data_IF_479321023021
#
_entry.id   IF_479321023021
#
_cell.length_a   1.000
_cell.length_b   1.000
_cell.length_c   1.000
_cell.angle_alpha   90.00
_cell.angle_beta   90.00
_cell.angle_gamma   90.00
#
_symmetry.space_group_name_H-M   'P 1'
#
loop_
_entity.id
_entity.type
_entity.pdbx_description
1 polymer ?
#
# COMPACT_ATOMS: atom_id res chain seq x y z
N UNK A 1 -5.34 15.38 17.56
CA UNK A 1 -4.71 14.33 17.26
C UNK A 1 -4.99 13.01 17.31
N UNK A 2 -4.78 12.33 16.30
CA UNK A 2 -5.46 10.76 15.90
C UNK A 2 -4.12 10.14 16.13
N UNK A 3 -4.23 8.42 15.98
CA UNK A 3 -3.22 7.17 15.73
C UNK A 3 -2.87 7.76 14.39
N UNK A 4 -1.32 7.59 14.25
CA UNK A 4 -0.82 7.27 13.00
C UNK A 4 -1.02 9.35 12.26
N UNK A 5 -1.26 10.05 13.07
CA UNK A 5 -0.82 11.70 12.51
C UNK A 5 0.64 11.76 12.61
N UNK A 6 1.20 12.35 11.38
CA UNK A 6 2.36 12.92 11.27
C UNK A 6 3.01 14.40 11.34
N UNK A 7 3.41 14.21 12.85
CA UNK A 7 3.62 15.81 13.44
C UNK A 7 5.03 16.13 13.57
N UNK A 8 5.17 17.83 12.84
CA UNK A 8 6.29 18.33 13.14
C UNK A 8 6.04 18.75 14.52
N UNK A 9 6.83 18.97 15.13
CA UNK A 9 6.96 19.46 16.79
C UNK A 9 7.88 20.36 17.28
N UNK A 10 7.92 21.68 17.91
CA UNK A 10 8.80 21.65 19.08
C UNK A 10 8.94 20.93 20.59
N UNK A 11 9.89 20.22 20.63
CA UNK A 11 10.48 19.36 22.08
C UNK A 11 11.58 20.10 22.96
N UNK A 12 11.41 20.03 24.04
CA UNK A 12 12.76 20.50 24.96
C UNK A 12 13.59 19.09 25.20
N UNK A 13 14.31 18.92 25.34
CA UNK A 13 15.61 17.41 26.14
C UNK A 13 15.04 17.62 27.53
N UNK A 14 15.04 16.20 28.10
CA UNK A 14 14.32 16.11 29.59
C UNK A 14 14.85 16.64 30.80
N UNK A 15 14.58 17.01 31.69
CA UNK A 15 14.99 17.32 32.67
C UNK A 15 15.78 16.55 33.64
N UNK A 16 16.30 16.42 34.69
CA UNK A 16 16.61 15.44 36.06
C UNK A 16 15.37 14.72 36.67
N UNK A 17 15.19 13.64 35.99
CA UNK A 17 13.95 13.08 36.52
C UNK A 17 13.17 12.49 35.78
N UNK A 18 13.22 13.31 34.76
CA UNK A 18 12.43 12.94 32.97
C UNK A 18 12.52 11.99 32.62
N UNK A 19 12.13 10.66 31.84
CA UNK A 19 12.14 9.75 31.03
C UNK A 19 12.00 10.34 29.63
N UNK A 20 11.14 10.89 29.08
CA UNK A 20 10.61 11.18 27.93
C UNK A 20 10.76 12.74 27.63
N UNK A 21 10.98 13.50 26.18
CA UNK A 21 11.05 14.60 26.24
C UNK A 21 9.75 15.08 26.15
N UNK A 22 9.77 16.49 26.31
CA UNK A 22 8.75 17.30 26.50
C UNK A 22 8.09 17.93 25.38
N UNK A 23 7.09 17.94 24.60
CA UNK A 23 6.63 18.26 23.51
C UNK A 23 5.70 19.91 24.07
N UNK A 24 6.55 21.15 23.47
CA UNK A 24 6.38 22.58 23.73
C UNK A 24 5.10 22.66 22.53
N UNK A 25 5.12 22.67 21.56
CA UNK A 25 4.34 23.08 20.22
C UNK A 25 4.58 21.89 19.62
N UNK A 26 3.09 21.88 18.98
CA UNK A 26 2.82 21.18 17.18
C UNK A 26 2.54 22.33 16.66
N UNK A 27 3.68 22.31 15.44
CA UNK A 27 3.71 23.29 14.37
C UNK A 27 2.57 22.82 12.90
N UNK A 28 2.43 21.60 12.67
CA UNK A 28 1.86 20.98 11.59
C UNK A 28 1.48 19.75 11.92
N UNK A 29 0.86 19.35 11.20
CA UNK A 29 -0.29 18.04 11.55
C UNK A 29 -0.56 17.22 9.85
N UNK A 30 0.16 16.01 9.38
CA UNK A 30 0.18 15.72 8.60
C UNK A 30 0.40 16.61 7.04
N UNK A 31 1.59 17.29 7.12
CA UNK A 31 2.07 18.73 6.16
C UNK A 31 0.82 19.65 6.46
N UNK A 32 0.67 19.75 7.27
CA UNK A 32 -0.47 20.98 7.12
C UNK A 32 -0.41 21.61 8.20
N UNK A 33 -0.46 23.39 8.35
CA UNK A 33 -0.22 24.41 9.69
C UNK A 33 -1.95 23.92 10.32
N UNK A 34 -1.28 24.27 11.65
CA UNK A 34 -2.24 23.70 12.69
C UNK A 34 -3.37 25.01 12.42
N UNK A 35 -4.77 24.71 12.03
CA UNK A 35 -5.52 25.68 11.65
C UNK A 35 -6.93 25.28 12.50
N UNK A 36 -6.96 25.58 13.75
CA UNK A 36 -8.21 25.76 14.88
C UNK A 36 -9.52 25.31 14.34
N UNK A 37 -9.84 25.65 13.38
CA UNK A 37 -10.94 26.01 12.41
C UNK A 37 -11.36 24.95 11.63
N UNK A 38 -10.43 24.07 11.23
CA UNK A 38 -10.95 23.19 9.87
C UNK A 38 -11.59 21.77 10.70
N UNK A 39 -12.73 21.76 10.60
CA UNK A 39 -13.41 20.38 10.71
C UNK A 39 -13.13 19.60 10.27
N UNK A 40 -12.37 18.39 10.90
CA UNK A 40 -11.36 17.33 10.46
C UNK A 40 -12.58 16.38 10.51
N UNK A 41 -13.19 15.84 9.17
CA UNK A 41 -13.76 14.59 8.57
C UNK A 41 -13.30 13.13 8.68
N UNK A 42 -13.88 12.70 9.93
CA UNK A 42 -12.77 11.04 9.22
C UNK A 42 -12.87 10.52 8.35
N UNK A 43 -11.90 9.77 8.09
CA UNK A 43 -11.85 8.49 6.47
C UNK A 43 -13.69 7.83 6.52
N UNK A 44 -13.81 7.23 7.22
CA UNK A 44 -15.02 6.23 7.59
C UNK A 44 -16.40 7.27 6.72
N UNK A 45 -16.27 8.74 7.38
CA UNK A 45 -17.35 9.16 6.80
C UNK A 45 -16.93 9.93 5.59
N UNK A 46 -16.38 9.97 5.08
CA UNK A 46 -15.95 10.98 3.75
C UNK A 46 -16.50 10.02 2.43
N UNK A 47 -17.08 10.74 1.28
CA UNK A 47 -17.71 9.93 0.17
C UNK A 47 -17.37 9.41 -0.46
N UNK A 48 -17.36 8.16 -1.02
CA UNK A 48 -16.50 7.69 -2.11
C UNK A 48 -17.15 7.79 -3.61
N UNK A 49 -15.81 8.35 -4.29
CA UNK A 49 -16.28 7.63 -5.69
C UNK A 49 -15.45 7.11 -6.13
N UNK A 50 -15.96 6.42 -7.44
CA UNK A 50 -15.36 5.88 -8.38
C UNK A 50 -14.19 6.50 -8.88
N UNK A 51 -12.89 6.46 -9.18
CA UNK A 51 -11.22 6.58 -10.23
C UNK A 51 -11.54 7.38 -11.14
N UNK A 52 -11.71 8.56 -11.60
CA UNK A 52 -12.24 9.66 -12.63
C UNK A 52 -10.78 10.18 -13.32
N UNK A 53 -9.48 10.43 -12.46
CA UNK A 53 -8.42 11.03 -12.13
C UNK A 53 -7.58 9.85 -12.84
N UNK A 54 -6.87 9.86 -13.54
CA UNK A 54 -5.49 9.24 -13.76
C UNK A 54 -4.56 9.44 -13.34
N UNK A 55 -3.46 8.00 -12.87
CA UNK A 55 -1.87 8.42 -12.39
C UNK A 55 -1.34 8.22 -13.84
N UNK A 56 -1.35 9.19 -14.58
CA UNK A 56 -0.53 8.35 -15.87
C UNK A 56 0.80 7.97 -15.62
N UNK A 57 1.33 6.77 -15.95
CA UNK A 57 3.14 6.29 -15.86
C UNK A 57 4.08 6.64 -17.07
N UNK A 58 3.66 6.42 -17.99
CA UNK A 58 4.38 6.73 -19.48
C UNK A 58 4.89 8.52 -18.70
N UNK A 59 6.49 8.50 -18.91
CA UNK A 59 7.09 9.45 -18.64
C UNK A 59 7.71 10.16 -19.98
N UNK A 60 7.65 9.74 -21.14
CA UNK A 60 8.02 10.41 -22.65
C UNK A 60 9.74 9.85 -22.64
N UNK A 61 10.37 9.42 -21.97
CA UNK A 61 11.92 9.06 -22.18
C UNK A 61 12.22 8.11 -22.80
N UNK A 62 11.53 7.54 -23.55
CA UNK A 62 12.04 6.45 -24.53
C UNK A 62 12.97 4.91 -23.75
N UNK A 63 12.45 4.96 -22.84
CA UNK A 63 13.24 3.72 -21.93
C UNK A 63 13.18 2.83 -22.08
N UNK A 64 13.34 1.25 -21.62
CA UNK A 64 12.37 0.23 -21.97
C UNK A 64 12.11 0.15 -20.40
N UNK A 65 12.32 0.68 -19.73
CA UNK A 65 11.42 1.16 -18.40
C UNK A 65 9.94 2.09 -18.76
N UNK A 66 9.86 3.01 -19.26
CA UNK A 66 9.19 3.68 -19.65
C UNK A 66 8.16 2.81 -21.08
N UNK A 67 8.61 2.11 -21.41
CA UNK A 67 7.71 0.90 -22.13
C UNK A 67 6.56 0.01 -21.46
N UNK A 68 7.52 0.00 -20.36
CA UNK A 68 6.50 -1.00 -19.14
C UNK A 68 5.25 0.18 -19.20
N UNK A 69 5.76 1.32 -18.43
CA UNK A 69 4.83 2.20 -17.84
C UNK A 69 3.50 2.48 -19.29
N UNK A 70 4.30 2.65 -20.13
CA UNK A 70 3.49 2.59 -21.81
C UNK A 70 2.32 1.53 -21.84
N UNK A 71 2.91 0.40 -21.62
CA UNK A 71 2.08 -0.49 -21.69
C UNK A 71 0.48 -0.11 -20.94
N UNK A 72 1.34 -0.75 -19.42
CA UNK A 72 0.26 -0.60 -18.13
C UNK A 72 -0.65 0.60 -18.52
N UNK A 73 -0.65 1.49 -18.88
CA UNK A 73 -1.70 2.97 -19.17
C UNK A 73 -1.99 2.71 -19.96
N UNK A 74 -1.79 1.72 -21.02
CA UNK A 74 -2.81 1.42 -22.09
C UNK A 74 -3.84 0.33 -22.25
N UNK A 75 -2.90 -0.57 -21.37
CA UNK A 75 -3.88 -1.80 -21.12
C UNK A 75 -4.73 -2.29 -20.19
N UNK A 76 -4.21 -1.21 -18.85
CA UNK A 76 -4.49 -1.55 -17.61
C UNK A 76 -4.48 -0.07 -16.54
N UNK A 77 -5.02 1.21 -17.22
CA UNK A 77 -4.62 2.26 -16.65
C UNK A 77 -4.92 2.39 -14.74
N UNK A 78 -4.32 2.91 -13.97
CA UNK A 78 -4.37 3.38 -13.00
C UNK A 78 -5.21 4.97 -12.55
N UNK A 79 -6.13 4.38 -11.66
CA UNK A 79 -6.68 5.98 -11.19
C UNK A 79 -6.36 5.60 -9.95
N UNK A 80 -6.73 7.85 -9.56
CA UNK A 80 -6.45 7.87 -8.16
C UNK A 80 -8.09 7.19 -7.38
N UNK A 81 -7.33 6.45 -6.54
CA UNK A 81 -8.42 5.96 -5.77
C UNK A 81 -8.33 4.32 -6.12
N UNK A 82 -8.07 3.69 -7.21
CA UNK A 82 -7.97 2.26 -7.66
C UNK A 82 -7.47 0.96 -6.90
N UNK A 83 -8.48 0.07 -6.55
CA UNK A 83 -7.63 -1.55 -6.09
C UNK A 83 -7.28 -1.84 -7.02
N UNK A 84 -5.93 -1.85 -7.42
CA UNK A 84 -5.39 -2.79 -8.51
C UNK A 84 -4.46 -3.91 -7.66
N UNK A 85 -4.52 -4.83 -8.31
CA UNK A 85 -4.02 -6.32 -8.72
C UNK A 85 -2.94 -6.26 -9.33
N UNK A 86 -1.86 -6.84 -9.60
CA UNK A 86 -0.62 -6.97 -9.97
C UNK A 86 -0.56 -8.46 -10.17
N UNK A 87 -1.17 -9.58 -10.34
CA UNK A 87 -0.93 -11.00 -10.43
C UNK A 87 -0.20 -11.25 -10.88
N UNK A 88 0.78 -12.09 -10.43
CA UNK A 88 1.92 -12.29 -10.69
C UNK A 88 2.18 -13.63 -10.49
N UNK A 89 2.79 -14.92 -11.12
CA UNK A 89 3.76 -16.17 -11.02
C UNK A 89 5.06 -16.05 -10.57
N UNK A 90 5.12 -16.78 -9.87
CA UNK A 90 7.15 -16.56 -9.21
C UNK A 90 7.94 -16.24 -10.84
N UNK A 91 8.66 -15.46 -10.17
CA UNK A 91 9.59 -15.15 -11.37
C UNK A 91 9.38 -14.52 -12.57
N UNK A 92 8.11 -13.93 -12.56
CA UNK A 92 7.57 -13.14 -13.71
C UNK A 92 8.00 -11.67 -14.03
N UNK A 93 8.70 -11.10 -13.01
CA UNK A 93 9.17 -9.50 -13.15
C UNK A 93 8.68 -8.58 -12.38
N UNK A 94 7.93 -8.97 -10.79
CA UNK A 94 6.80 -7.97 -10.33
C UNK A 94 7.43 -6.98 -9.77
N UNK A 95 8.70 -7.26 -9.38
CA UNK A 95 9.20 -5.98 -8.14
C UNK A 95 9.59 -5.15 -9.17
N UNK A 96 10.18 -5.67 -10.95
CA UNK A 96 10.81 -4.13 -11.73
C UNK A 96 8.98 -3.45 -11.84
N UNK A 97 8.28 -4.55 -12.03
CA UNK A 97 7.34 -3.29 -12.77
C UNK A 97 6.52 -2.42 -11.37
N UNK A 98 6.47 -3.03 -10.16
CA UNK A 98 6.21 -2.17 -9.27
C UNK A 98 7.08 -1.09 -8.75
N UNK A 99 8.50 -0.99 -8.86
CA UNK A 99 9.68 0.22 -8.72
C UNK A 99 9.43 0.67 -10.12
N UNK A 100 8.92 0.51 -11.48
CA UNK A 100 8.59 0.98 -12.84
C UNK A 100 7.13 2.12 -11.97
N UNK A 101 6.56 1.56 -11.81
CA UNK A 101 5.01 2.15 -11.23
C UNK A 101 5.31 2.72 -10.24
N UNK A 102 6.02 2.99 -9.02
CA UNK A 102 6.79 3.84 -8.32
C UNK A 102 6.97 4.80 -8.91
N UNK A 103 8.55 4.79 -9.30
CA UNK A 103 9.25 5.88 -10.35
C UNK A 103 8.72 6.62 -10.90
N UNK A 104 7.39 6.06 -11.56
CA UNK A 104 6.67 7.15 -12.72
C UNK A 104 5.58 7.72 -11.53
N UNK A 105 4.41 7.41 -10.98
CA UNK A 105 4.33 7.83 -10.14
C UNK A 105 4.84 9.19 -9.34
N UNK A 106 5.93 8.97 -8.90
CA UNK A 106 6.80 10.38 -8.19
C UNK A 106 7.44 11.22 -9.23
N UNK A 107 7.70 10.71 -10.32
CA UNK A 107 8.04 11.67 -11.30
C UNK A 107 6.77 12.27 -11.90
N UNK A 108 5.62 11.79 -12.36
CA UNK A 108 4.74 12.36 -13.12
C UNK A 108 3.60 13.11 -12.32
N UNK A 109 3.56 12.57 -11.02
CA UNK A 109 2.85 13.32 -9.52
C UNK A 109 3.17 13.59 -8.65
N UNK A 110 3.85 14.61 -8.04
CA UNK A 110 5.03 14.38 -7.56
C UNK A 110 4.19 15.25 -6.20
N UNK A 111 2.72 15.94 -6.45
CA UNK A 111 1.82 15.99 -4.85
C UNK A 111 1.54 15.20 -4.74
N UNK A 112 2.16 13.72 -4.58
CA UNK A 112 1.40 11.89 -4.43
C UNK A 112 1.72 11.71 -3.44
N UNK A 113 1.61 11.32 -2.15
CA UNK A 113 2.51 10.70 -0.98
C UNK A 113 2.06 9.06 -1.88
N UNK A 114 3.23 9.09 -2.03
CA UNK A 114 3.75 7.20 -2.44
C UNK A 114 4.49 6.45 -1.25
N UNK A 115 3.68 5.17 -0.99
CA UNK A 115 4.20 4.73 0.14
C UNK A 115 4.48 3.33 -0.33
N UNK A 116 5.36 2.97 0.12
CA UNK A 116 5.71 1.55 -0.62
C UNK A 116 5.83 0.70 0.89
N UNK A 117 5.01 -0.78 0.73
CA UNK A 117 4.90 -1.58 1.98
C UNK A 117 5.22 -3.19 1.36
N UNK A 118 6.68 -3.66 1.76
CA UNK A 118 6.83 -4.93 1.93
C UNK A 118 6.81 -5.60 2.87
N UNK A 119 6.10 -7.08 2.61
CA UNK A 119 5.23 -7.77 3.63
C UNK A 119 6.49 -9.38 3.44
N UNK A 120 6.84 -9.79 4.06
CA UNK A 120 7.62 -11.15 4.46
C UNK A 120 8.39 -10.83 2.94
N UNK A 121 9.09 -9.92 2.58
CA UNK A 121 10.14 -9.77 1.80
C UNK A 121 11.45 -10.14 1.84
N UNK A 122 12.87 -9.86 0.71
CA UNK A 122 13.70 -9.82 1.85
C UNK A 122 14.28 -8.78 1.64
N UNK A 123 15.56 -8.98 2.70
CA UNK A 123 16.32 -7.54 3.14
C UNK A 123 16.95 -6.69 2.14
N UNK A 124 17.55 -7.95 1.23
CA UNK A 124 17.92 -7.10 -0.31
C UNK A 124 16.80 -6.52 -0.97
N UNK A 125 15.91 -7.08 -1.43
CA UNK A 125 14.68 -6.52 -2.07
C UNK A 125 14.31 -5.11 -1.44
N UNK A 126 14.02 -5.07 -0.23
CA UNK A 126 14.32 -4.14 0.47
C UNK A 126 15.00 -2.60 0.48
N UNK A 127 16.18 -3.11 0.50
CA UNK A 127 17.25 -2.45 0.56
C UNK A 127 17.50 -1.97 -1.14
N UNK A 128 16.70 -2.82 -2.09
CA UNK A 128 16.77 -1.89 -3.78
C UNK A 128 15.60 -0.89 -3.85
N UNK A 129 14.55 -1.29 -3.00
CA UNK A 129 13.25 -0.53 -3.72
C UNK A 129 13.80 0.95 -2.76
N UNK A 130 14.54 0.84 -1.11
CA UNK A 130 14.41 1.82 -0.89
C UNK A 130 15.69 2.90 -1.52
N UNK A 131 16.20 2.55 -2.29
CA UNK A 131 17.11 3.15 -3.30
C UNK A 131 16.73 3.68 -4.94
N UNK A 132 15.95 2.77 -5.18
CA UNK A 132 15.78 3.10 -6.44
C UNK A 132 13.80 3.94 -5.69
N UNK A 133 13.45 4.01 -5.44
CA UNK A 133 12.18 4.78 -5.00
C UNK A 133 12.08 6.06 -4.42
N UNK A 134 11.73 7.17 -4.83
CA UNK A 134 11.92 8.73 -3.86
C UNK A 134 10.32 8.63 -3.08
N UNK A 135 9.93 7.56 -2.22
CA UNK A 135 9.09 7.60 -1.47
C UNK A 135 9.37 7.07 0.04
N UNK A 136 8.32 7.14 0.72
CA UNK A 136 8.63 6.11 2.18
C UNK A 136 8.41 4.69 2.00
N UNK A 137 9.43 3.96 2.22
CA UNK A 137 9.51 2.72 1.88
C UNK A 137 9.40 2.05 3.55
N UNK A 138 7.97 1.11 4.09
CA UNK A 138 7.85 0.74 5.29
C UNK A 138 8.40 -0.70 4.57
N UNK A 139 8.76 -1.32 5.22
CA UNK A 139 8.95 -2.91 5.39
C UNK A 139 8.59 -3.75 6.86
N UNK A 140 8.27 -5.06 6.64
CA UNK A 140 8.71 -5.98 7.81
C UNK A 140 9.19 -7.00 6.31
N UNK A 141 10.68 -7.42 6.87
CA UNK A 141 10.89 -8.65 6.78
C UNK A 141 10.94 -10.11 6.87
N UNK A 142 11.26 -11.32 5.98
CA UNK A 142 10.64 -12.51 6.39
C UNK A 142 11.33 -13.30 7.60
N UNK A 143 12.22 -12.80 7.97
CA UNK A 143 12.53 -13.16 9.52
C UNK A 143 11.77 -12.43 10.73
N UNK A 144 10.85 -11.57 10.34
CA UNK A 144 10.13 -11.15 11.28
C UNK A 144 8.94 -12.11 11.94
N UNK A 145 8.49 -12.05 13.32
CA UNK A 145 6.76 -12.68 13.10
C UNK A 145 5.94 -12.11 12.30
N UNK A 146 4.93 -13.10 12.19
CA UNK A 146 3.77 -12.56 11.57
C UNK A 146 2.88 -11.48 11.95
N UNK A 147 2.75 -11.28 12.95
CA UNK A 147 2.58 -10.32 14.20
C UNK A 147 3.24 -9.05 14.09
N UNK A 148 4.23 -9.02 13.61
CA UNK A 148 5.01 -7.86 12.86
C UNK A 148 4.99 -7.45 11.48
N UNK A 149 4.43 -7.74 10.57
CA UNK A 149 3.56 -8.06 9.62
C UNK A 149 2.70 -7.33 9.58
N UNK A 150 1.44 -8.08 10.24
CA UNK A 150 0.45 -7.77 10.60
C UNK A 150 0.17 -5.85 11.33
N UNK A 151 1.26 -5.92 12.40
CA UNK A 151 1.50 -4.21 13.00
C UNK A 151 1.39 -3.41 12.17
N UNK A 152 2.50 -3.44 11.16
CA UNK A 152 3.52 -2.62 9.90
C UNK A 152 2.09 -2.16 8.88
N UNK A 153 1.41 -3.45 8.18
CA UNK A 153 0.56 -3.14 7.66
C UNK A 153 -0.48 -1.91 7.87
N UNK A 154 -1.26 -2.10 9.22
CA UNK A 154 -2.18 -1.73 9.89
C UNK A 154 -1.44 0.06 10.32
N UNK A 155 -0.34 0.22 10.86
CA UNK A 155 0.17 1.57 10.82
C UNK A 155 0.20 2.18 9.60
N UNK A 156 0.72 1.59 8.33
CA UNK A 156 0.68 2.25 6.89
C UNK A 156 -0.90 2.88 6.74
N UNK A 157 -2.27 1.43 6.84
CA UNK A 157 -3.22 2.02 6.53
C UNK A 157 -4.03 3.21 7.13
N UNK A 158 -3.84 3.50 8.41
CA UNK A 158 -4.20 4.49 9.46
C UNK A 158 -3.27 5.59 8.91
N UNK A 159 -2.19 5.35 8.97
CA UNK A 159 -1.48 7.17 8.32
C UNK A 159 -1.59 7.28 6.84
N UNK A 160 -1.76 6.11 6.05
CA UNK A 160 -2.83 7.03 4.48
C UNK A 160 -3.99 7.28 4.83
N UNK A 161 -4.67 6.57 5.60
CA UNK A 161 -6.15 7.55 6.27
C UNK A 161 -6.09 9.16 6.68
N UNK A 162 -5.47 9.25 7.74
CA UNK A 162 -4.82 10.46 8.40
C UNK A 162 -4.13 11.08 7.21
N UNK A 163 -3.30 10.63 5.84
CA UNK A 163 -3.16 12.03 5.10
C UNK A 163 -4.52 12.22 3.96
N UNK A 164 -5.22 11.12 3.89
CA UNK A 164 -6.54 11.24 2.86
C UNK A 164 -7.27 12.34 3.54
N UNK A 165 -7.68 12.46 5.30
CA UNK A 165 -8.81 13.36 5.59
C UNK A 165 -7.58 14.98 6.10
N UNK A 166 -7.08 15.06 5.08
CA UNK A 166 -6.30 16.02 4.98
C UNK A 166 -5.86 16.17 3.05
N UNK A 167 -6.87 15.71 2.80
CA UNK A 167 -6.81 16.22 1.36
C UNK A 167 -5.70 15.58 0.31
N UNK A 168 -4.91 14.56 0.71
CA UNK A 168 -3.80 14.41 0.32
C UNK A 168 -4.16 13.28 -0.80
N UNK A 169 -4.08 12.89 -1.97
CA UNK A 169 -3.69 11.56 -2.92
C UNK A 169 -2.32 11.15 -2.72
N UNK A 170 -2.82 10.12 -2.05
CA UNK A 170 -2.08 9.03 -1.22
C UNK A 170 -1.99 7.65 -2.37
N UNK A 171 -0.98 6.58 -2.48
CA UNK A 171 -0.79 5.95 -3.40
C UNK A 171 0.12 4.52 -2.19
N UNK A 172 -0.45 3.73 -1.85
CA UNK A 172 0.22 2.37 -1.60
C UNK A 172 0.59 1.55 -2.74
N UNK A 173 1.52 0.90 -2.59
CA UNK A 173 2.23 -0.01 -3.51
C UNK A 173 2.50 -1.54 -2.74
N UNK A 174 1.97 -2.31 -2.35
CA UNK A 174 1.70 -3.71 -1.22
C UNK A 174 2.72 -4.87 -1.93
N UNK A 175 3.13 -5.08 -1.49
CA UNK A 175 4.74 -6.45 -1.87
C UNK A 175 4.45 -7.47 -0.62
N UNK A 176 3.35 -8.00 -0.70
CA UNK A 176 2.49 -8.90 -1.51
C UNK A 176 1.15 -8.66 -0.45
N UNK A 177 0.24 -8.69 -1.14
CA UNK A 177 -1.58 -9.19 -0.33
C UNK A 177 -1.77 -10.06 -0.04
N UNK A 178 -0.95 -11.54 -0.95
CA UNK A 178 -0.96 -13.08 -0.38
C UNK A 178 -0.08 -12.89 0.66
N UNK A 179 1.02 -12.55 0.97
CA UNK A 179 1.74 -12.80 2.55
C UNK A 179 1.09 -11.83 3.56
N UNK A 180 1.05 -10.99 3.40
CA UNK A 180 -0.07 -10.11 4.61
C UNK A 180 -1.33 -11.33 4.84
N UNK A 181 -1.75 -11.82 4.04
CA UNK A 181 -3.24 -12.86 4.29
C UNK A 181 -2.72 -13.77 5.04
N UNK A 182 -1.78 -14.52 4.63
CA UNK A 182 -1.06 -15.66 4.94
C UNK A 182 -0.58 -15.24 6.52
N UNK A 183 -0.22 -14.29 6.85
CA UNK A 183 0.77 -13.54 8.49
C UNK A 183 -0.71 -13.61 9.10
N UNK A 184 -2.27 -12.61 8.62
CA UNK A 184 -3.43 -12.62 9.47
C UNK A 184 -3.81 -14.53 9.56
N UNK A 185 -3.66 -14.64 8.62
CA UNK A 185 -4.45 -16.31 8.80
C UNK A 185 -3.32 -16.64 10.03
N UNK A 186 -2.16 -17.04 10.44
CA UNK A 186 -1.79 -17.47 11.48
C UNK A 186 -1.77 -16.76 12.70
N UNK A 187 -2.40 -15.39 12.63
CA UNK A 187 -2.55 -14.72 14.08
C UNK A 187 -3.94 -14.94 14.69
N UNK A 188 -5.08 -14.87 13.81
CA UNK A 188 -5.91 -14.54 13.74
C UNK A 188 -6.31 -16.40 14.72
N UNK A 189 -6.91 -15.42 16.40
CA UNK A 189 -7.47 -17.25 16.78
C UNK A 189 -8.74 -18.03 15.72
N UNK A 190 -8.42 -18.99 15.76
CA UNK A 190 -9.17 -20.18 14.71
C UNK A 190 -10.91 -20.08 15.25
N UNK A 191 -11.36 -19.45 14.08
CA UNK A 191 -12.73 -19.65 14.11
C UNK A 191 -13.73 -20.91 14.24
N UNK A 192 -12.89 -22.12 13.71
CA UNK A 192 -13.56 -23.48 13.50
C UNK A 192 -13.69 -23.70 12.42
N UNK A 193 -13.77 -22.47 11.43
CA UNK A 193 -14.48 -22.40 10.26
C UNK A 193 -13.58 -22.70 8.76
N UNK A 194 -12.50 -23.70 8.53
CA UNK A 194 -11.79 -23.48 7.89
C UNK A 194 -12.04 -23.80 6.03
N UNK A 195 -11.16 -22.51 5.13
CA UNK A 195 -11.86 -22.66 4.10
C UNK A 195 -10.67 -23.95 3.15
N UNK A 196 -11.03 -23.74 1.94
CA UNK A 196 -9.90 -24.57 1.42
C UNK A 196 -8.78 -24.36 1.20
N UNK A 197 -7.92 -24.95 1.63
CA UNK A 197 -6.23 -23.95 1.47
C UNK A 197 -6.01 -23.85 3.04
N UNK A 198 -7.00 -24.06 3.78
CA UNK A 198 -6.38 -23.88 5.11
C UNK A 198 -6.32 -22.37 5.47
N UNK A 199 -7.45 -21.44 5.02
CA UNK A 199 -7.63 -20.13 5.44
C UNK A 199 -8.71 -20.28 6.77
N UNK A 200 -8.75 -19.56 7.52
CA UNK A 200 -9.82 -19.61 8.44
C UNK A 200 -10.89 -18.03 7.76
N UNK A 201 -12.26 -18.64 7.94
CA UNK A 201 -12.90 -17.44 7.23
C UNK A 201 -12.76 -16.29 8.26
N UNK A 202 -12.33 -15.95 9.22
CA UNK A 202 -11.99 -14.88 9.50
C UNK A 202 -10.96 -14.30 9.06
N UNK A 203 -9.73 -14.78 8.90
CA UNK A 203 -8.51 -14.28 8.50
C UNK A 203 -8.36 -13.33 7.37
N UNK A 204 -9.30 -13.06 6.39
CA UNK A 204 -9.24 -12.74 5.66
C UNK A 204 -10.08 -11.27 5.13
N UNK A 205 -10.59 -11.07 6.66
CA UNK A 205 -11.36 -10.17 7.10
C UNK A 205 -10.79 -8.97 7.21
N UNK A 206 -9.73 -8.32 7.75
CA UNK A 206 -8.94 -7.45 8.04
C UNK A 206 -8.09 -7.38 6.84
N UNK A 207 -7.42 -7.91 6.01
CA UNK A 207 -6.52 -7.49 4.63
C UNK A 207 -7.55 -7.35 3.61
N UNK A 208 -8.99 -7.95 3.65
CA UNK A 208 -9.78 -6.99 2.77
C UNK A 208 -10.33 -5.58 3.31
N UNK A 209 -10.42 -5.67 4.22
CA UNK A 209 -10.97 -3.75 4.52
C UNK A 209 -9.60 -3.04 4.06
N UNK A 210 -8.03 -3.39 4.48
CA UNK A 210 -6.84 -3.11 3.97
C UNK A 210 -7.01 -2.35 2.93
N UNK A 211 -7.51 -3.85 1.65
CA UNK A 211 -7.28 -3.40 0.52
C UNK A 211 -8.83 -2.64 -0.47
N UNK A 212 -9.72 -2.64 0.52
CA UNK A 212 -10.94 -2.41 -0.18
C UNK A 212 -11.32 -0.58 0.78
N UNK A 213 -10.32 0.09 1.97
CA UNK A 213 -10.53 1.41 1.93
C UNK A 213 -9.58 2.51 0.77
N UNK A 214 -9.27 1.60 -0.21
CA UNK A 214 -8.91 2.59 -1.27
C UNK A 214 -10.18 3.08 -1.55
N UNK A 215 -10.21 4.20 -1.90
CA UNK A 215 -11.23 4.97 -2.66
C UNK A 215 -10.86 6.55 -2.98
N UNK A 216 -11.54 6.85 -4.14
CA UNK A 216 -11.74 8.34 -4.52
C UNK A 216 -12.37 8.95 -3.72
N UNK A 217 -12.35 10.31 -3.52
CA UNK A 217 -13.17 10.74 -2.25
C UNK A 217 -13.77 12.19 -2.88
N UNK A 218 -15.09 12.65 -2.29
CA UNK A 218 -15.69 13.82 -2.93
C UNK A 218 -15.36 15.26 -2.39
N UNK A 219 -14.94 15.15 -1.09
CA UNK A 219 -14.39 16.06 -0.32
C UNK A 219 -12.76 16.67 -0.57
N UNK A 220 -12.24 15.80 -1.66
CA UNK A 220 -10.71 15.86 -1.92
C UNK A 220 -9.68 14.77 -1.25
N UNK A 221 -8.54 14.44 -2.31
CA UNK A 221 -7.71 13.54 -1.96
C UNK A 221 -8.49 12.16 -2.34
N UNK A 222 -7.26 11.11 -2.41
CA UNK A 222 -7.93 10.40 -2.88
C UNK A 222 -6.68 8.81 -1.80
N UNK A 223 -7.06 7.54 -2.00
CA UNK A 223 -6.49 6.37 -1.63
C UNK A 223 -6.35 5.46 -2.34
N UNK A 224 -5.15 5.24 -3.55
CA UNK A 224 -5.10 3.90 -4.28
C UNK A 224 -4.10 3.51 -3.98
N UNK A 225 -4.80 1.91 -4.04
CA UNK A 225 -3.93 0.53 -3.36
C UNK A 225 -3.71 -0.56 -4.73
N UNK A 226 -2.06 -0.54 -5.10
CA UNK A 226 -1.83 -1.43 -5.62
C UNK A 226 -0.87 -2.67 -5.43
N UNK A 227 -1.72 -3.47 -5.49
CA UNK A 227 -1.22 -4.96 -4.41
C UNK A 227 -0.74 -6.18 -5.57
N UNK A 228 0.33 -6.98 -4.96
CA UNK A 228 0.90 -8.18 -5.85
C UNK A 228 -0.10 -8.81 -5.39
N UNK A 229 -0.28 -9.80 -6.40
CA UNK A 229 -0.98 -11.20 -5.80
C UNK A 229 -0.08 -12.24 -6.52
N UNK A 230 0.22 -13.50 -5.48
CA UNK A 230 0.63 -14.44 -5.90
C UNK A 230 -0.05 -15.74 -6.40
N UNK A 231 -0.18 -16.24 -7.69
CA UNK A 231 -0.28 -17.29 -8.39
C UNK A 231 0.82 -18.32 -8.53
N UNK A 232 -0.16 -19.65 -9.33
CA UNK A 232 1.00 -20.27 -9.24
C UNK A 232 2.44 -21.19 -8.62
N UNK A 233 2.03 -20.46 -7.46
CA UNK A 233 2.98 -20.73 -6.08
C UNK A 233 2.72 -22.33 -5.83
N UNK A 234 2.14 -23.60 -6.27
CA UNK A 234 1.81 -24.26 -5.95
C UNK A 234 0.71 -24.83 -4.57
N UNK A 235 0.27 -23.44 -4.27
CA UNK A 235 -0.32 -23.54 -2.89
C UNK A 235 -1.81 -22.83 -2.67
N UNK A 236 -2.30 -24.21 -2.70
CA UNK A 236 -4.17 -23.80 -2.82
C UNK A 236 -4.52 -22.72 -1.71
N UNK A 237 -3.70 -22.37 -0.88
CA UNK A 237 -4.29 -21.27 0.42
C UNK A 237 -4.04 -19.96 -0.77
N UNK A 238 -2.77 -19.93 -1.55
CA UNK A 238 -2.63 -18.42 -2.19
C UNK A 238 -3.76 -18.64 -3.01
N UNK A 239 -4.33 -19.14 -4.25
CA UNK A 239 -5.33 -19.65 -4.95
C UNK A 239 -6.62 -18.99 -4.12
N UNK A 240 -6.71 -19.56 -3.16
CA UNK A 240 -8.30 -19.00 -2.34
C UNK A 240 -7.96 -17.54 -1.75
N UNK A 241 -6.44 -17.19 -1.48
CA UNK A 241 -6.54 -15.62 -1.51
C UNK A 241 -6.47 -14.86 -2.60
N UNK A 242 -5.82 -15.10 -3.26
CA UNK A 242 -6.05 -14.27 -4.85
C UNK A 242 -7.60 -14.25 -5.36
N UNK A 243 -8.66 -15.44 -5.32
CA UNK A 243 -10.11 -15.25 -5.37
C UNK A 243 -10.67 -14.32 -4.59
N UNK A 244 -10.46 -14.64 -3.69
CA UNK A 244 -11.31 -13.72 -2.48
C UNK A 244 -10.78 -12.27 -2.70
N UNK A 245 -9.60 -12.17 -3.04
CA UNK A 245 -9.26 -10.46 -3.58
C UNK A 245 -9.93 -10.05 -5.00
N UNK A 246 -9.43 -10.77 -5.72
CA UNK A 246 -10.29 -10.57 -7.09
C UNK A 246 -11.59 -9.71 -7.06
N UNK A 247 -12.83 -10.48 -6.35
CA UNK A 247 -13.87 -9.92 -6.29
C UNK A 247 -13.27 -8.49 -5.05
N UNK A 248 -12.70 -8.16 -4.50
CA UNK A 248 -12.53 -6.70 -4.28
C UNK A 248 -11.92 -5.77 -4.60
N UNK A 249 -10.86 -6.10 -5.81
CA UNK A 249 -10.77 -5.67 -6.46
C UNK A 249 -11.50 -4.94 -7.85
N UNK A 250 -11.11 -3.44 -8.28
CA UNK A 250 -11.79 -3.14 -9.66
C UNK A 250 -10.44 -3.20 -11.01
N UNK A 251 -9.35 -3.67 -10.86
CA UNK A 251 -8.42 -3.50 -11.95
C UNK A 251 -7.48 -4.98 -11.38
N UNK A 252 -7.07 -5.44 -12.61
CA UNK A 252 -6.27 -6.55 -12.72
C UNK A 252 -5.35 -6.01 -13.53
N UNK A 253 -3.97 -6.40 -13.44
CA UNK A 253 -2.80 -6.80 -14.29
C UNK A 253 -2.10 -7.79 -13.87
N UNK A 254 -2.10 -8.95 -15.27
CA UNK A 254 -1.54 -10.10 -14.91
C UNK A 254 -0.48 -10.16 -15.75
N UNK A 255 0.68 -10.73 -15.15
CA UNK A 255 1.85 -10.99 -15.60
C UNK A 255 1.92 -12.21 -16.25
N UNK A 256 2.58 -12.50 -17.43
CA UNK A 256 2.57 -14.09 -17.82
C UNK A 256 4.18 -14.21 -17.96
N UNK A 257 4.65 -15.77 -16.73
CA UNK A 257 6.26 -16.17 -17.01
C UNK A 257 6.18 -16.56 -18.53
N UNK A 258 5.81 -17.14 -19.55
CA UNK A 258 5.57 -17.59 -20.46
C UNK A 258 6.56 -16.08 -21.72
N UNK A 259 6.08 -14.75 -21.01
CA UNK A 259 6.77 -13.49 -21.66
C UNK A 259 8.33 -13.24 -21.11
N UNK A 260 8.18 -13.47 -19.86
CA UNK A 260 8.99 -12.99 -19.31
C UNK A 260 10.26 -14.07 -19.32
N UNK A 261 10.57 -15.61 -19.59
CA UNK A 261 11.46 -15.91 -19.87
C UNK A 261 11.67 -15.90 -21.57
N UNK A 262 11.09 -15.20 -22.98
CA UNK A 262 11.51 -14.54 -23.67
C UNK A 262 12.57 -13.36 -23.96
N UNK A 263 12.51 -12.49 -22.59
CA UNK A 263 13.37 -11.32 -22.45
C UNK A 263 14.62 -12.03 -21.82
#
# INVERSE_FOLDING_TARGET
LLTCDSIAVKIRPPKDGERDFALLKVDEINFSEVNSKTHKVLFENLTPLFPDERLQLERGNGSTEDLTARIVDLVAPIGKGQRALVVSPPKAGKTLVLQNIAQSIVSNNPEVVLIVLLIDERPEEVTEMQRSVRGEVVASTFDEPPSRHVQVAEMVIEKAKRLVEHKKDVVILLDSITRLARAYNTIVPSSGKVLTGGVDAHALERPKRFFGAARNVEEGGSLTIVATALIDTGSKMDEVIYEEFKGTGNQELHLARKIADKC
#
